data_IF_938082278002
#
_entry.id   IF_938082278002
#
_cell.length_a   1.000
_cell.length_b   1.000
_cell.length_c   1.000
_cell.angle_alpha   90.00
_cell.angle_beta   90.00
_cell.angle_gamma   90.00
#
_symmetry.space_group_name_H-M   'P 1'
#
loop_
_entity.id
_entity.type
_entity.pdbx_description
1 polymer ?
#
# COMPACT_ATOMS: atom_id res chain seq x y z
N UNK A 1 33.87 12.58 12.40
CA UNK A 1 33.15 13.00 13.66
C UNK A 1 31.52 13.27 13.12
N UNK A 2 31.11 12.63 13.27
CA UNK A 2 29.59 12.54 13.04
C UNK A 2 29.31 13.61 13.90
N UNK A 3 28.11 14.90 13.45
CA UNK A 3 27.67 15.61 14.49
C UNK A 3 26.50 14.92 15.15
N UNK A 4 26.61 14.59 16.32
CA UNK A 4 25.03 14.00 17.02
C UNK A 4 23.99 15.59 16.99
N UNK A 5 23.01 14.89 16.25
CA UNK A 5 21.76 15.25 15.93
C UNK A 5 21.19 15.77 17.02
N UNK A 6 21.33 17.07 17.53
CA UNK A 6 19.98 17.96 18.42
C UNK A 6 19.07 17.08 18.07
N UNK A 7 18.25 16.82 19.50
CA UNK A 7 16.89 16.33 19.37
C UNK A 7 16.15 17.47 19.48
N UNK A 8 14.90 18.03 18.12
CA UNK A 8 14.21 18.92 18.82
C UNK A 8 13.32 18.60 19.69
N UNK A 9 13.33 19.40 20.47
CA UNK A 9 12.14 19.67 21.49
C UNK A 9 11.01 19.48 21.31
N UNK A 10 10.34 18.38 22.11
CA UNK A 10 8.67 18.06 21.95
C UNK A 10 8.33 18.77 21.63
N UNK A 11 7.38 19.46 20.59
CA UNK A 11 6.52 20.57 20.13
C UNK A 11 5.48 20.87 21.43
N UNK A 12 5.33 22.10 21.89
CA UNK A 12 4.50 22.96 22.37
C UNK A 12 2.76 22.83 22.41
N UNK A 13 2.12 22.85 23.60
CA UNK A 13 0.63 22.52 23.04
C UNK A 13 0.12 24.00 22.05
N UNK A 14 1.01 24.94 22.13
CA UNK A 14 0.42 25.77 21.42
C UNK A 14 0.86 26.01 19.97
N UNK A 15 2.22 24.88 19.92
CA UNK A 15 2.22 24.49 18.33
C UNK A 15 1.56 23.53 17.72
N UNK A 16 1.27 22.96 18.54
CA UNK A 16 0.11 21.61 17.79
C UNK A 16 -1.26 22.19 17.63
N UNK A 17 -1.93 23.58 18.67
CA UNK A 17 -3.01 23.71 18.24
C UNK A 17 -2.61 25.00 17.02
N UNK A 18 -1.74 25.58 16.53
CA UNK A 18 -1.45 26.59 15.63
C UNK A 18 -1.64 25.49 14.27
N UNK A 19 -0.67 24.44 14.73
CA UNK A 19 -0.80 23.24 13.49
C UNK A 19 -2.16 22.74 13.01
N UNK A 20 -3.07 22.14 13.89
CA UNK A 20 -4.03 21.99 13.92
C UNK A 20 -4.99 23.50 13.11
N UNK A 21 -4.85 23.83 13.40
CA UNK A 21 -5.26 25.64 12.92
C UNK A 21 -5.20 25.39 11.21
N UNK A 22 -3.96 25.49 11.10
CA UNK A 22 -3.65 25.93 9.49
C UNK A 22 -3.88 24.53 9.10
N UNK A 23 -4.59 23.31 9.59
CA UNK A 23 -4.89 22.37 8.73
C UNK A 23 -6.23 22.63 8.52
N UNK A 24 -7.16 22.91 9.63
CA UNK A 24 -8.61 23.98 9.17
C UNK A 24 -8.90 24.47 8.24
N UNK A 25 -8.03 25.43 8.37
CA UNK A 25 -7.90 26.60 7.00
C UNK A 25 -7.51 26.28 5.60
N UNK A 26 -6.48 25.28 5.91
CA UNK A 26 -6.11 24.47 4.23
C UNK A 26 -7.85 23.87 4.06
N UNK A 27 -7.96 23.05 5.02
CA UNK A 27 -9.33 22.04 4.61
C UNK A 27 -10.98 23.20 3.98
N UNK A 28 -10.72 24.07 4.64
CA UNK A 28 -12.02 25.14 4.31
C UNK A 28 -11.36 25.71 2.75
N UNK A 29 -9.94 26.17 2.77
CA UNK A 29 -9.71 27.07 1.06
C UNK A 29 -10.29 25.56 0.32
N UNK A 30 -9.71 24.40 0.27
CA UNK A 30 -10.01 23.62 -0.42
C UNK A 30 -11.35 23.24 -0.55
N UNK A 31 -12.59 23.75 0.05
CA UNK A 31 -13.51 23.20 -0.29
C UNK A 31 -13.96 24.49 -1.03
N UNK A 32 -13.81 25.42 -0.88
CA UNK A 32 -14.43 26.32 -1.86
C UNK A 32 -13.57 26.69 -3.03
N UNK A 33 -12.74 25.93 -3.19
CA UNK A 33 -11.89 26.30 -4.54
C UNK A 33 -11.80 25.12 -5.99
N UNK A 34 -12.11 23.45 -5.23
CA UNK A 34 -12.08 22.39 -5.49
C UNK A 34 -13.12 22.05 -5.42
N UNK A 35 -13.62 20.76 -6.30
CA UNK A 35 -14.92 19.75 -6.34
C UNK A 35 -14.91 19.02 -5.33
N UNK A 36 -15.85 19.00 -4.53
CA UNK A 36 -15.38 18.30 -3.27
C UNK A 36 -15.04 16.66 -3.78
N UNK A 37 -14.26 16.14 -2.49
CA UNK A 37 -13.21 15.09 -3.11
C UNK A 37 -14.71 13.77 -3.08
N UNK A 38 -14.55 13.29 -4.63
CA UNK A 38 -14.72 11.99 -4.91
C UNK A 38 -15.04 10.99 -3.67
N UNK A 39 -16.29 10.42 -2.95
CA UNK A 39 -16.34 9.60 -2.34
C UNK A 39 -16.53 8.30 -2.64
N UNK A 40 -15.33 8.00 -2.23
CA UNK A 40 -14.75 6.65 -2.54
C UNK A 40 -15.40 5.33 -1.36
N UNK A 41 -16.30 4.29 -1.86
CA UNK A 41 -17.19 3.50 -0.91
C UNK A 41 -15.65 2.33 -1.82
N UNK A 42 -15.41 1.36 -0.62
CA UNK A 42 -14.47 0.14 -0.98
C UNK A 42 -15.32 -1.22 -0.44
N UNK A 43 -15.79 -2.22 -1.49
CA UNK A 43 -16.37 -3.06 -1.06
C UNK A 43 -15.77 -4.41 -0.99
N UNK A 44 -15.41 -5.03 -0.41
CA UNK A 44 -14.68 -6.66 -0.89
C UNK A 44 -15.90 -7.77 -0.19
N UNK A 45 -15.51 -8.60 -1.10
CA UNK A 45 -16.47 -9.87 -1.00
C UNK A 45 -15.31 -11.38 -1.60
N UNK A 46 -15.54 -11.77 -0.64
CA UNK A 46 -14.98 -13.38 -0.59
C UNK A 46 -13.23 -13.01 -0.61
N UNK A 47 -12.86 -12.43 0.07
CA UNK A 47 -11.42 -11.78 -0.36
C UNK A 47 -10.22 -13.00 0.60
N UNK A 48 -9.39 -13.97 -0.47
CA UNK A 48 -8.74 -14.55 -0.33
C UNK A 48 -7.55 -14.34 -0.60
N UNK A 49 -6.32 -14.54 0.29
CA UNK A 49 -5.16 -14.50 -0.03
C UNK A 49 -4.58 -15.99 0.15
N UNK A 50 -3.57 -15.71 -0.75
CA UNK A 50 -2.91 -17.32 -0.47
C UNK A 50 -1.72 -17.22 -0.81
N UNK A 51 -0.35 -17.91 -0.05
CA UNK A 51 0.81 -17.92 -0.89
C UNK A 51 1.18 -19.15 -1.58
N UNK A 52 1.83 -19.52 -2.61
CA UNK A 52 2.39 -20.57 -2.89
C UNK A 52 3.69 -20.62 -2.59
N UNK A 53 3.82 -21.79 -1.78
CA UNK A 53 5.11 -22.33 -1.20
C UNK A 53 5.34 -23.13 -2.45
N UNK A 54 6.32 -22.74 -3.31
CA UNK A 54 6.72 -24.10 -4.08
C UNK A 54 7.47 -24.98 -2.88
N UNK A 55 7.36 -26.66 -3.19
CA UNK A 55 7.58 -27.36 -2.01
C UNK A 55 9.06 -27.70 -2.14
N UNK A 56 10.22 -26.64 -1.84
CA UNK A 56 11.58 -26.54 -2.07
C UNK A 56 11.39 -26.96 -0.69
N UNK A 57 11.02 -27.81 -0.20
CA UNK A 57 11.07 -28.56 1.35
C UNK A 57 12.47 -28.13 1.98
N UNK A 58 12.94 -27.49 2.78
CA UNK A 58 14.37 -27.52 3.33
C UNK A 58 15.41 -27.02 2.00
N UNK A 59 15.52 -26.73 0.79
CA UNK A 59 15.98 -26.60 0.11
C UNK A 59 16.39 -24.82 -0.04
N UNK A 60 16.55 -23.84 0.96
CA UNK A 60 17.16 -22.80 0.59
C UNK A 60 18.63 -22.05 0.22
N UNK A 61 19.22 -22.98 -0.08
CA UNK A 61 20.57 -22.94 -0.58
C UNK A 61 20.97 -23.66 -1.79
N UNK A 62 21.53 -22.61 -3.03
CA UNK A 62 21.86 -23.32 -3.94
C UNK A 62 23.21 -23.80 -3.77
N UNK A 63 23.10 -25.08 -3.06
CA UNK A 63 24.89 -25.45 -3.50
C UNK A 63 25.02 -26.15 -4.97
N UNK A 64 26.04 -25.90 -5.35
CA UNK A 64 26.53 -26.82 -6.36
C UNK A 64 25.62 -28.07 -6.92
N UNK A 65 25.91 -29.29 -6.29
CA UNK A 65 25.31 -30.61 -6.16
C UNK A 65 23.38 -30.44 -6.55
N UNK A 66 23.20 -29.35 -5.41
CA UNK A 66 21.49 -29.29 -5.41
C UNK A 66 20.87 -28.49 -6.72
N UNK A 67 21.97 -27.88 -7.06
CA UNK A 67 21.60 -27.24 -8.67
C UNK A 67 21.64 -28.11 -9.88
N UNK A 68 22.56 -29.05 -9.56
CA UNK A 68 22.34 -30.26 -10.90
C UNK A 68 21.24 -31.00 -10.53
N UNK A 69 20.95 -31.13 -9.64
CA UNK A 69 19.70 -32.68 -9.21
C UNK A 69 18.81 -32.17 -9.47
N UNK A 70 18.38 -30.89 -9.22
CA UNK A 70 16.93 -29.86 -9.49
C UNK A 70 17.15 -29.71 -11.14
N UNK A 71 18.35 -29.67 -11.88
CA UNK A 71 18.11 -29.51 -13.29
C UNK A 71 17.67 -30.88 -13.84
N UNK A 72 18.27 -31.56 -13.61
CA UNK A 72 18.37 -32.89 -13.49
C UNK A 72 16.75 -33.64 -13.50
N UNK A 73 16.10 -33.05 -12.29
CA UNK A 73 14.96 -33.77 -12.45
C UNK A 73 14.10 -32.68 -12.80
N UNK A 74 14.21 -31.13 -13.19
CA UNK A 74 13.07 -30.81 -14.04
C UNK A 74 13.46 -31.15 -15.74
N UNK A 75 14.65 -32.09 -16.26
CA UNK A 75 14.79 -32.25 -17.24
C UNK A 75 13.73 -33.31 -17.12
N UNK A 76 13.71 -34.52 -16.19
CA UNK A 76 12.78 -35.48 -15.69
C UNK A 76 11.34 -35.10 -15.77
N UNK A 77 11.10 -34.05 -15.04
CA UNK A 77 9.89 -33.84 -15.03
C UNK A 77 9.19 -32.75 -16.19
N UNK A 78 9.56 -32.75 -17.26
CA UNK A 78 9.65 -32.48 -18.88
C UNK A 78 8.91 -33.66 -19.44
N UNK A 79 9.47 -34.98 -18.99
CA UNK A 79 8.96 -35.99 -19.50
C UNK A 79 7.37 -37.10 -19.37
N UNK A 80 7.15 -36.07 -18.60
CA UNK A 80 5.49 -36.35 -17.57
C UNK A 80 6.09 -36.79 -16.42
N UNK A 81 5.03 -36.88 -15.15
CA UNK A 81 4.13 -37.24 -13.88
C UNK A 81 4.91 -37.41 -13.42
N UNK A 82 5.56 -36.32 -12.72
CA UNK A 82 5.83 -35.89 -10.90
C UNK A 82 5.77 -34.10 -11.24
N UNK A 83 4.17 -33.91 -10.77
CA UNK A 83 3.86 -32.41 -10.61
C UNK A 83 4.25 -32.74 -8.99
N UNK A 84 5.46 -31.57 -9.00
CA UNK A 84 5.36 -31.16 -7.58
C UNK A 84 4.42 -30.56 -6.86
N UNK A 85 4.03 -31.20 -5.93
CA UNK A 85 2.98 -30.44 -4.90
C UNK A 85 2.82 -29.37 -4.00
N UNK A 86 2.39 -28.06 -4.92
CA UNK A 86 2.71 -27.19 -4.09
C UNK A 86 1.76 -27.07 -2.88
N UNK A 87 2.60 -26.62 -1.58
CA UNK A 87 1.49 -26.50 -0.80
C UNK A 87 0.93 -24.89 -0.43
N UNK A 88 -0.07 -24.59 -0.96
CA UNK A 88 -0.75 -23.40 -0.79
C UNK A 88 -0.72 -23.14 0.85
N UNK A 89 -1.00 -21.61 1.23
CA UNK A 89 -1.11 -21.81 2.78
C UNK A 89 -1.75 -20.33 2.45
N UNK A 90 -3.14 -20.44 3.15
CA UNK A 90 -3.95 -19.31 2.73
C UNK A 90 -3.55 -18.03 4.45
N UNK A 91 -3.17 -17.27 3.58
CA UNK A 91 -3.00 -15.67 5.10
C UNK A 91 -4.47 -15.45 5.48
N UNK A 92 -5.34 -14.91 4.23
CA UNK A 92 -6.25 -14.23 4.49
C UNK A 92 -7.95 -15.62 4.00
N UNK A 93 -8.56 -15.96 4.64
CA UNK A 93 -10.12 -16.45 3.78
C UNK A 93 -11.07 -15.91 4.45
N UNK A 94 -11.69 -15.75 2.88
CA UNK A 94 -12.98 -15.55 2.83
C UNK A 94 -13.48 -14.19 3.31
N UNK A 95 -12.37 -12.99 3.53
CA UNK A 95 -13.24 -11.70 4.21
C UNK A 95 -14.29 -10.72 3.48
N UNK A 96 -15.26 -10.57 3.80
CA UNK A 96 -16.41 -9.57 2.77
C UNK A 96 -16.64 -8.46 4.27
N UNK A 97 -17.14 -7.64 2.94
CA UNK A 97 -17.37 -5.93 4.02
C UNK A 97 -17.09 -4.69 3.39
N UNK A 98 -17.52 -3.45 3.97
CA UNK A 98 -17.94 -2.40 3.16
C UNK A 98 -16.97 -1.63 4.17
N UNK A 99 -16.01 -0.67 3.64
CA UNK A 99 -15.14 0.53 4.01
C UNK A 99 -15.80 1.87 3.53
N UNK A 100 -16.80 2.32 4.30
CA UNK A 100 -18.04 3.45 4.04
C UNK A 100 -17.08 5.20 3.49
N UNK A 101 -16.94 5.67 2.84
CA UNK A 101 -16.64 7.20 2.49
C UNK A 101 -16.98 8.06 4.13
N UNK A 102 -16.02 8.71 3.95
CA UNK A 102 -15.87 9.68 5.40
C UNK A 102 -15.77 9.03 7.15
N UNK A 103 -15.50 7.80 6.83
CA UNK A 103 -14.86 7.03 8.51
C UNK A 103 -13.82 6.40 8.03
N UNK A 104 -12.92 6.51 9.16
CA UNK A 104 -12.05 5.51 9.44
C UNK A 104 -12.36 4.17 9.86
N UNK A 105 -11.69 3.46 9.14
CA UNK A 105 -11.81 1.98 10.03
C UNK A 105 -10.57 1.30 10.19
N UNK A 106 -9.85 0.97 11.71
CA UNK A 106 -9.28 0.33 12.35
C UNK A 106 -8.97 -0.87 12.38
N UNK A 107 -8.19 -1.92 11.66
CA UNK A 107 -8.11 -3.00 11.27
C UNK A 107 -7.31 -3.22 12.21
N UNK A 108 -7.42 -4.13 13.30
CA UNK A 108 -6.50 -4.84 14.83
C UNK A 108 -6.63 -6.35 14.65
N UNK A 109 -5.76 -6.74 15.53
CA UNK A 109 -4.97 -8.16 15.03
C UNK A 109 -4.01 -8.49 15.73
N UNK A 110 -3.57 -9.86 16.38
CA UNK A 110 -2.39 -10.17 16.47
C UNK A 110 -0.76 -10.07 15.46
N UNK A 111 0.23 -10.02 15.91
CA UNK A 111 0.82 -10.12 15.17
C UNK A 111 0.90 -11.11 14.08
N UNK A 112 1.11 -11.17 12.90
CA UNK A 112 1.26 -12.04 12.09
C UNK A 112 -0.13 -12.39 11.55
N UNK A 113 -1.67 -11.87 12.14
CA UNK A 113 -2.98 -11.90 11.51
C UNK A 113 -2.98 -11.86 10.20
N UNK A 114 -2.25 -11.35 9.39
CA UNK A 114 -2.23 -10.64 7.94
C UNK A 114 -2.89 -9.91 7.74
N UNK A 115 -2.80 -8.49 8.67
CA UNK A 115 -3.61 -7.26 8.64
C UNK A 115 -3.01 -6.40 7.53
N UNK A 116 -1.80 -6.02 7.75
CA UNK A 116 -0.70 -5.58 6.44
C UNK A 116 -1.06 -6.23 4.94
N UNK A 117 -1.03 -7.50 4.98
CA UNK A 117 -1.39 -8.08 3.80
C UNK A 117 -2.87 -7.85 3.44
N UNK A 118 -3.71 -7.65 4.34
CA UNK A 118 -4.96 -7.27 3.94
C UNK A 118 -4.94 -5.66 2.94
N UNK A 119 -4.52 -4.64 3.68
CA UNK A 119 -4.69 -3.26 3.50
C UNK A 119 -3.79 -3.19 2.38
N UNK A 120 -2.81 -4.01 1.65
CA UNK A 120 -1.97 -4.42 0.71
C UNK A 120 -2.82 -5.09 -0.58
N UNK A 121 -3.56 -5.47 -0.24
CA UNK A 121 -4.68 -6.58 -0.96
C UNK A 121 -5.57 -5.42 -1.31
N UNK A 122 -6.15 -4.51 -0.56
CA UNK A 122 -6.88 -3.68 -1.00
C UNK A 122 -6.79 -2.47 -1.83
N UNK A 123 -5.38 -2.32 -1.06
CA UNK A 123 -4.97 -1.15 -2.33
C UNK A 123 -4.04 -1.86 -3.76
N UNK A 124 -4.41 -2.91 -4.00
CA UNK A 124 -3.86 -3.37 -4.98
C UNK A 124 -2.06 -3.61 -4.85
N UNK A 125 -1.60 -3.40 -4.21
CA UNK A 125 -0.47 -3.47 -3.96
C UNK A 125 0.89 -4.99 -3.32
N UNK A 126 -0.22 -5.95 -3.59
CA UNK A 126 -0.21 -7.47 -3.28
C UNK A 126 0.95 -7.94 -3.76
N UNK A 127 2.49 -8.52 -3.23
CA UNK A 127 3.57 -9.46 -3.43
C UNK A 127 2.98 -10.24 -4.75
N UNK A 128 3.63 -10.07 -5.32
CA UNK A 128 3.48 -11.22 -6.99
C UNK A 128 3.62 -12.88 -6.88
N UNK A 129 4.53 -12.88 -5.83
CA UNK A 129 4.02 -14.70 -5.00
C UNK A 129 3.07 -15.08 -3.94
N UNK A 130 2.04 -14.10 -3.97
CA UNK A 130 0.54 -13.94 -3.55
C UNK A 130 -0.36 -13.96 -4.40
N UNK A 131 -1.33 -14.70 -4.21
CA UNK A 131 -2.13 -14.94 -4.97
C UNK A 131 -3.56 -14.07 -4.23
N UNK A 132 -4.42 -13.56 -5.08
CA UNK A 132 -5.34 -12.40 -4.57
C UNK A 132 -6.67 -13.37 -5.28
N UNK A 133 -7.53 -14.17 -4.55
CA UNK A 133 -9.55 -14.55 -4.73
C UNK A 133 -10.08 -13.33 -4.13
N UNK A 134 -11.30 -13.54 -4.60
CA UNK A 134 -12.14 -12.35 -4.33
C UNK A 134 -12.28 -11.09 -5.33
N UNK A 135 -13.03 -10.40 -4.64
CA UNK A 135 -13.25 -9.10 -5.40
C UNK A 135 -13.34 -7.83 -4.32
N UNK A 136 -12.28 -6.98 -5.22
CA UNK A 136 -12.60 -5.40 -4.66
C UNK A 136 -12.79 -4.82 -5.48
N UNK A 137 -14.09 -3.98 -5.44
CA UNK A 137 -15.25 -2.80 -5.59
C UNK A 137 -14.81 -1.49 -5.13
N UNK A 138 -14.33 -0.07 -5.69
CA UNK A 138 -14.27 1.28 -5.73
C UNK A 138 -15.45 1.94 -6.59
N UNK A 139 -16.58 2.61 -5.65
CA UNK A 139 -17.71 2.85 -6.40
C UNK A 139 -18.45 2.24 -7.08
N UNK A 140 -17.82 0.27 -7.02
CA UNK A 140 -19.01 -0.69 -8.03
C UNK A 140 -18.06 -0.92 -9.01
N UNK A 141 -17.26 -0.24 -9.22
CA UNK A 141 -16.08 -0.70 -10.08
C UNK A 141 -14.66 -2.10 -9.94
N UNK A 142 -14.51 -2.99 -10.59
CA UNK A 142 -13.49 -4.03 -10.18
C UNK A 142 -12.08 -2.97 -9.66
N UNK A 143 -11.16 -3.77 -9.20
CA UNK A 143 -10.56 -2.97 -8.53
C UNK A 143 -9.34 -2.87 -9.72
N UNK A 144 -9.09 -3.90 -10.70
CA UNK A 144 -8.43 -4.15 -12.06
C UNK A 144 -8.37 -3.12 -13.09
N UNK A 145 -9.64 -2.49 -13.12
CA UNK A 145 -9.88 -1.33 -13.71
C UNK A 145 -10.41 0.00 -13.20
N UNK A 146 -9.62 -0.29 -11.38
CA UNK A 146 -9.47 1.09 -11.02
C UNK A 146 -8.32 2.08 -10.86
N UNK A 147 -8.35 3.40 -11.35
CA UNK A 147 -6.92 3.85 -11.56
C UNK A 147 -6.59 3.85 -10.09
N UNK A 148 -5.28 3.76 -10.32
CA UNK A 148 -4.10 3.49 -8.85
C UNK A 148 -4.40 5.30 -8.29
N UNK A 149 -4.98 6.08 -8.38
CA UNK A 149 -5.12 7.82 -7.47
C UNK A 149 -6.48 7.35 -6.41
N UNK A 150 -6.93 6.25 -6.93
CA UNK A 150 -8.30 6.35 -5.78
C UNK A 150 -7.58 5.65 -4.20
N UNK A 151 -6.64 5.44 -4.72
CA UNK A 151 -5.85 4.26 -2.97
C UNK A 151 -4.49 4.69 -2.97
N UNK A 152 -4.26 4.86 -1.59
CA UNK A 152 -2.77 5.84 -1.68
C UNK A 152 -2.37 4.85 -0.34
N UNK A 153 -1.31 3.78 -0.59
CA UNK A 153 -0.75 2.81 0.34
C UNK A 153 0.40 3.39 1.03
N UNK A 154 0.19 3.55 2.31
CA UNK A 154 1.56 4.41 3.26
C UNK A 154 1.98 3.23 4.06
N UNK A 155 3.49 2.46 3.71
CA UNK A 155 4.36 1.55 3.99
C UNK A 155 4.40 1.79 5.42
N UNK A 156 4.85 0.68 5.97
CA UNK A 156 5.64 0.81 7.68
C UNK A 156 6.72 1.78 7.85
N UNK A 157 7.98 1.76 6.57
CA UNK A 157 8.81 2.37 5.97
C UNK A 157 8.77 3.18 5.73
N UNK A 158 9.25 4.83 5.61
CA UNK A 158 9.10 5.40 5.23
C UNK A 158 10.51 5.68 4.23
N UNK A 159 10.04 6.02 3.07
CA UNK A 159 11.21 6.63 1.72
C UNK A 159 11.21 7.77 1.73
N UNK A 160 12.00 8.42 1.97
CA UNK A 160 12.51 10.01 2.29
C UNK A 160 13.87 10.38 1.92
N UNK A 161 14.30 10.93 1.32
CA UNK A 161 15.47 11.25 0.94
C UNK A 161 15.82 12.05 2.05
N UNK A 162 17.06 12.08 3.14
CA UNK A 162 17.45 12.83 3.92
C UNK A 162 18.02 13.95 3.62
N UNK A 163 18.62 14.55 2.51
CA UNK A 163 19.54 15.52 2.19
C UNK A 163 18.01 16.82 1.47
N UNK A 164 16.64 16.15 1.27
CA UNK A 164 15.37 17.34 1.01
C UNK A 164 14.55 17.94 2.37
N UNK A 165 14.94 18.76 2.40
CA UNK A 165 13.35 19.64 3.02
C UNK A 165 11.85 19.03 2.62
N UNK A 166 11.43 19.35 3.65
CA UNK A 166 9.97 18.85 3.42
C UNK A 166 9.32 19.03 2.15
N UNK A 167 9.41 20.73 1.70
CA UNK A 167 9.03 21.22 0.73
C UNK A 167 9.11 21.26 -0.57
N UNK A 168 10.10 21.06 -0.72
CA UNK A 168 11.44 20.46 -1.73
C UNK A 168 10.56 18.77 -2.04
N UNK A 169 10.56 17.91 -0.96
CA UNK A 169 9.76 16.59 -1.19
C UNK A 169 8.42 16.61 -1.69
N UNK A 170 7.68 17.83 -1.16
CA UNK A 170 6.66 18.20 -1.61
C UNK A 170 6.26 18.78 -3.00
N UNK A 171 7.16 19.53 -3.55
CA UNK A 171 7.30 20.16 -4.42
C UNK A 171 7.92 19.07 -5.81
N UNK A 172 8.58 18.42 -5.55
CA UNK A 172 9.32 17.18 -6.45
C UNK A 172 7.68 16.07 -6.82
N UNK A 173 7.81 15.63 -5.32
CA UNK A 173 6.30 14.88 -5.70
C UNK A 173 5.20 15.65 -6.59
N UNK A 174 5.07 16.60 -6.52
CA UNK A 174 3.88 17.54 -7.11
C UNK A 174 4.49 17.46 -8.77
N UNK A 175 5.75 17.90 -8.85
CA UNK A 175 6.14 17.45 -10.33
C UNK A 175 5.59 16.29 -10.90
N UNK A 176 6.06 15.40 -10.46
CA UNK A 176 6.08 14.16 -10.69
C UNK A 176 4.91 13.63 -11.07
N UNK A 177 3.85 13.91 -10.15
CA UNK A 177 2.24 13.56 -10.22
C UNK A 177 1.60 14.32 -11.29
N UNK A 178 2.47 15.00 -12.20
CA UNK A 178 1.67 16.23 -13.22
C UNK A 178 0.80 17.45 -12.35
N UNK A 179 0.53 17.58 -11.36
CA UNK A 179 -0.33 18.62 -10.59
C UNK A 179 0.07 19.90 -10.81
N UNK A 180 0.75 20.08 -11.72
CA UNK A 180 1.40 21.40 -11.78
C UNK A 180 1.50 22.02 -13.62
N UNK A 181 0.89 21.37 -14.56
CA UNK A 181 0.76 22.02 -15.59
C UNK A 181 -0.91 22.05 -16.03
N UNK A 182 -1.52 21.89 -15.03
CA UNK A 182 -3.10 22.66 -15.59
C UNK A 182 -4.06 23.50 -14.86
N UNK A 183 -3.28 23.88 -12.91
CA UNK A 183 -3.60 24.57 -12.00
C UNK A 183 -2.79 25.22 -11.22
N UNK A 184 -2.21 26.99 -11.64
CA UNK A 184 -1.53 27.78 -11.29
C UNK A 184 -1.39 27.81 -9.78
N UNK A 185 -1.71 26.33 -8.56
CA UNK A 185 -2.30 27.33 -7.25
C UNK A 185 -1.64 26.10 -6.60
N UNK A 186 -0.40 26.26 -5.63
CA UNK A 186 0.86 25.08 -4.67
C UNK A 186 -0.53 24.74 -4.11
N UNK A 187 -1.63 25.11 -3.75
CA UNK A 187 -2.34 24.20 -2.20
C UNK A 187 -3.12 23.23 -2.77
N UNK A 188 -3.22 22.47 -4.27
CA UNK A 188 -4.14 21.75 -4.68
C UNK A 188 -3.52 19.90 -4.96
N UNK A 189 -1.88 20.65 -4.53
CA UNK A 189 -1.49 18.83 -4.25
C UNK A 189 -2.05 17.92 -3.02
N UNK A 190 -2.39 19.14 -1.91
CA UNK A 190 -3.42 18.14 -0.67
C UNK A 190 -4.55 17.43 -0.96
N UNK A 191 -5.19 18.28 -1.87
CA UNK A 191 -6.44 17.36 -2.84
C UNK A 191 -6.45 15.99 -3.42
N UNK A 192 -5.01 16.20 -4.21
CA UNK A 192 -4.85 15.25 -5.24
C UNK A 192 -4.69 13.89 -4.70
N UNK A 193 -3.90 14.22 -2.86
CA UNK A 193 -3.67 12.92 -2.28
C UNK A 193 -4.96 12.70 -1.66
N UNK A 194 -5.85 11.34 -2.29
CA UNK A 194 -7.06 10.64 -1.33
C UNK A 194 -6.69 11.13 0.05
N UNK A 195 -7.60 11.71 0.47
CA UNK A 195 -7.45 12.14 2.25
C UNK A 195 -7.90 10.34 2.82
N UNK A 196 -8.46 9.59 2.12
CA UNK A 196 -9.16 8.37 2.39
C UNK A 196 -8.00 7.64 2.59
N UNK A 197 -7.00 7.78 3.79
CA UNK A 197 -6.72 6.86 5.14
C UNK A 197 -7.36 5.97 5.30
N UNK A 198 -7.00 4.61 4.55
CA UNK A 198 -7.38 3.52 5.27
C UNK A 198 -6.46 2.98 5.96
#
# INVERSE_FOLDING_TARGET
MASVGKEDPPLTQAENEEFLRILRDVRQRMRHEAPPPEKVEVVFDGLSVEAEERAAGRRALPTLPNAFLNGAQAIVGSLNMCAAKTKTFKIINEVSGIIRPSRMTLVLGAPGSGKTTFLRALAGKLDSSLKLHGKVLFNGKTSSCTPHYLCAYVSQHDLHHAEMTVRETIDFSSNLLGTNNEFGTRDRFISCIPFSFV
#
